data_IF_181925341476
#
_entry.id   IF_181925341476
#
_cell.length_a   1.000
_cell.length_b   1.000
_cell.length_c   1.000
_cell.angle_alpha   90.00
_cell.angle_beta   90.00
_cell.angle_gamma   90.00
#
_symmetry.space_group_name_H-M   'P 1'
#
loop_
_entity.id
_entity.type
_entity.pdbx_description
1 polymer ?
#
# COMPACT_ATOMS: atom_id res chain seq x y z
N UNK A 1 0.34 -3.45 -4.78
CA UNK A 1 1.92 -4.74 -4.53
C UNK A 1 1.72 -4.63 -2.98
N UNK A 2 2.07 -5.77 -1.86
CA UNK A 2 2.13 -6.11 -0.65
C UNK A 2 3.87 -5.16 -0.41
N UNK A 3 4.34 -4.68 0.61
CA UNK A 3 5.29 -4.49 1.14
C UNK A 3 6.52 -5.72 1.00
N UNK A 4 7.73 -5.42 0.90
CA UNK A 4 8.78 -5.76 1.17
C UNK A 4 9.10 -6.32 2.79
N UNK A 5 9.34 -7.79 3.27
CA UNK A 5 9.65 -7.39 4.25
C UNK A 5 10.97 -7.30 4.72
N UNK A 6 11.35 -7.36 6.05
CA UNK A 6 12.79 -6.95 6.12
C UNK A 6 13.39 -8.07 6.47
N UNK A 7 14.33 -8.58 5.91
CA UNK A 7 15.12 -10.08 6.47
C UNK A 7 16.88 -9.48 6.85
N UNK A 8 17.43 -9.65 7.83
CA UNK A 8 18.75 -9.67 8.23
C UNK A 8 19.94 -10.66 7.69
N UNK A 9 20.39 -10.09 6.91
CA UNK A 9 21.88 -11.20 6.86
C UNK A 9 22.75 -11.27 7.90
N UNK A 10 22.72 -10.62 8.95
CA UNK A 10 23.71 -10.05 9.93
C UNK A 10 23.27 -10.33 10.68
N UNK A 11 21.82 -11.05 11.34
CA UNK A 11 21.41 -11.99 12.05
C UNK A 11 22.08 -13.33 11.96
N UNK A 12 21.74 -14.30 10.90
CA UNK A 12 22.22 -15.18 10.21
C UNK A 12 23.60 -15.42 10.77
N UNK A 13 24.98 -14.00 10.56
CA UNK A 13 25.67 -15.00 10.18
C UNK A 13 26.28 -14.48 11.92
N UNK A 14 25.21 -13.97 12.59
CA UNK A 14 25.39 -13.40 14.67
C UNK A 14 25.29 -15.01 15.24
N UNK A 15 24.25 -15.68 14.37
CA UNK A 15 23.69 -16.78 15.08
C UNK A 15 24.82 -18.15 14.96
N UNK A 16 25.23 -17.98 13.24
CA UNK A 16 26.49 -19.31 13.70
C UNK A 16 27.71 -18.91 14.23
N UNK A 17 28.10 -17.65 14.70
CA UNK A 17 29.02 -17.15 15.60
C UNK A 17 28.97 -17.66 16.95
N UNK A 18 27.86 -17.24 17.31
CA UNK A 18 27.14 -17.61 18.64
C UNK A 18 27.54 -19.15 18.92
N UNK A 19 26.72 -19.78 18.19
CA UNK A 19 26.98 -21.22 18.13
C UNK A 19 28.23 -21.48 18.36
N UNK A 20 28.93 -21.24 17.50
CA UNK A 20 30.45 -21.71 17.78
C UNK A 20 31.09 -21.02 19.12
N UNK A 21 30.94 -19.96 19.51
CA UNK A 21 31.25 -19.31 21.10
C UNK A 21 30.35 -20.37 21.88
N UNK A 22 29.72 -20.73 22.26
CA UNK A 22 29.10 -21.44 22.94
C UNK A 22 29.52 -23.20 23.15
N UNK A 23 29.98 -23.54 21.98
CA UNK A 23 30.55 -24.55 21.95
C UNK A 23 31.98 -24.87 22.44
N UNK A 24 32.89 -23.73 22.04
CA UNK A 24 33.99 -23.47 22.91
C UNK A 24 33.77 -23.49 24.35
N UNK A 25 32.76 -22.53 24.94
CA UNK A 25 32.87 -22.03 26.38
C UNK A 25 31.51 -21.72 26.59
N UNK A 26 30.19 -21.98 27.03
CA UNK A 26 28.93 -21.84 27.11
C UNK A 26 29.08 -20.16 27.86
N UNK A 27 29.76 -19.77 28.91
CA UNK A 27 29.92 -18.81 29.90
C UNK A 27 30.85 -18.06 28.77
N UNK A 28 31.96 -18.21 28.31
CA UNK A 28 32.89 -17.15 27.30
C UNK A 28 32.38 -15.44 28.04
N UNK A 29 33.50 -15.15 28.61
CA UNK A 29 33.25 -13.85 28.81
C UNK A 29 34.52 -13.21 28.61
N UNK A 30 34.86 -12.23 27.91
CA UNK A 30 35.99 -11.16 27.70
C UNK A 30 36.14 -9.40 28.49
N UNK A 31 35.01 -9.74 29.69
CA UNK A 31 34.80 -8.57 29.97
C UNK A 31 33.77 -7.79 29.94
N UNK A 32 33.41 -6.98 30.71
CA UNK A 32 32.01 -5.83 30.29
C UNK A 32 30.94 -6.13 29.36
N UNK A 33 31.23 -5.76 28.25
CA UNK A 33 29.56 -5.75 27.55
C UNK A 33 30.17 -7.13 26.77
N UNK A 34 31.59 -7.46 26.53
CA UNK A 34 31.80 -8.69 25.70
C UNK A 34 31.40 -10.20 26.20
N UNK A 35 30.92 -10.57 26.18
CA UNK A 35 29.87 -11.82 26.83
C UNK A 35 28.84 -12.26 25.89
N UNK A 36 28.63 -13.36 26.01
CA UNK A 36 28.06 -14.16 25.18
C UNK A 36 26.17 -13.94 25.62
N UNK A 37 26.23 -13.87 26.90
CA UNK A 37 24.84 -13.23 27.18
C UNK A 37 24.29 -11.85 26.75
N UNK A 38 25.13 -11.18 26.75
CA UNK A 38 25.16 -9.74 26.06
C UNK A 38 24.78 -9.97 24.75
N UNK A 39 26.01 -10.66 23.91
CA UNK A 39 25.31 -11.23 22.63
C UNK A 39 23.91 -12.07 22.45
N UNK A 40 23.74 -12.96 22.73
CA UNK A 40 22.08 -13.51 22.82
C UNK A 40 21.42 -12.63 22.95
N UNK A 41 21.22 -11.60 23.83
CA UNK A 41 20.41 -10.70 24.93
C UNK A 41 20.15 -9.63 23.15
N UNK A 42 21.40 -9.23 22.85
CA UNK A 42 21.15 -8.03 21.64
C UNK A 42 20.54 -8.88 19.93
N UNK A 43 20.98 -10.22 20.31
CA UNK A 43 20.30 -11.04 18.91
C UNK A 43 18.94 -11.31 19.41
N UNK A 44 18.53 -11.56 20.30
CA UNK A 44 17.29 -11.41 20.64
C UNK A 44 16.47 -10.08 20.02
N UNK A 45 16.71 -9.04 21.02
CA UNK A 45 15.82 -7.55 20.73
C UNK A 45 16.12 -7.46 18.83
N UNK A 46 17.69 -7.62 18.64
CA UNK A 46 17.42 -7.38 16.95
C UNK A 46 16.17 -8.22 16.24
N UNK A 47 15.99 -9.50 17.10
CA UNK A 47 14.65 -10.38 16.27
C UNK A 47 13.65 -9.99 16.47
N UNK A 48 13.37 -9.48 17.65
CA UNK A 48 12.14 -9.22 18.35
C UNK A 48 11.74 -7.20 17.41
N UNK A 49 12.66 -6.86 17.10
CA UNK A 49 12.71 -5.74 16.13
C UNK A 49 12.00 -5.84 14.72
N UNK A 50 12.95 -6.67 14.22
CA UNK A 50 12.05 -7.42 12.85
C UNK A 50 10.97 -7.66 12.57
N UNK A 51 10.91 -8.56 13.63
CA UNK A 51 9.31 -9.27 13.89
C UNK A 51 8.18 -7.95 14.09
N UNK A 52 8.46 -7.53 15.08
CA UNK A 52 7.63 -5.98 14.93
C UNK A 52 7.55 -5.24 13.58
N UNK A 53 8.12 -4.68 13.54
CA UNK A 53 8.61 -4.00 12.32
C UNK A 53 7.83 -5.01 11.07
N UNK A 54 7.82 -6.52 10.54
CA UNK A 54 7.07 -7.00 9.73
C UNK A 54 5.76 -7.32 10.09
N UNK A 55 5.16 -7.03 11.27
CA UNK A 55 3.83 -7.69 11.86
C UNK A 55 2.95 -5.97 11.62
N UNK A 56 3.91 -5.28 11.93
CA UNK A 56 3.58 -3.95 11.48
C UNK A 56 3.51 -3.52 10.24
N UNK A 57 4.28 -3.72 9.19
CA UNK A 57 3.77 -3.73 7.89
C UNK A 57 2.42 -4.54 7.35
N UNK A 58 2.73 -6.19 7.83
CA UNK A 58 1.52 -6.69 7.20
C UNK A 58 0.11 -5.65 7.79
N UNK A 59 0.06 -5.36 9.11
CA UNK A 59 -1.33 -4.57 9.49
C UNK A 59 -2.01 -3.03 8.43
N UNK A 60 -0.60 -2.33 8.09
CA UNK A 60 -0.62 -1.33 6.73
C UNK A 60 -1.42 -1.77 5.78
N UNK A 61 -0.40 -2.63 5.11
CA UNK A 61 -1.09 -3.81 3.87
C UNK A 61 -2.31 -3.98 3.97
N UNK A 62 -2.77 -4.70 4.88
CA UNK A 62 -4.46 -4.54 5.11
C UNK A 62 -5.22 -3.63 5.17
N UNK A 63 -4.78 -2.75 6.24
CA UNK A 63 -5.05 -1.48 6.24
C UNK A 63 -5.78 -0.67 4.79
N UNK A 64 -4.06 -0.64 4.31
CA UNK A 64 -4.94 -0.37 2.47
C UNK A 64 -5.68 -1.00 1.67
N UNK A 65 -5.78 -2.03 1.43
CA UNK A 65 -6.14 -3.03 0.99
C UNK A 65 -8.11 -2.92 1.35
N UNK A 66 -8.27 -2.74 2.72
CA UNK A 66 -9.66 -2.18 2.98
C UNK A 66 -9.84 -0.46 2.68
N UNK A 67 -8.92 -0.04 2.78
CA UNK A 67 -9.58 1.01 2.35
C UNK A 67 -9.79 1.93 0.95
N UNK A 68 -9.15 0.75 -0.27
CA UNK A 68 -9.17 0.56 -1.54
C UNK A 68 -10.15 0.13 -2.22
N UNK A 69 -10.74 -0.71 -1.11
CA UNK A 69 -12.21 -1.45 -1.40
C UNK A 69 -13.26 -0.52 -0.92
N UNK A 70 -13.08 -0.12 0.22
CA UNK A 70 -14.42 0.54 0.93
C UNK A 70 -14.12 2.12 -0.71
N UNK A 71 -13.19 2.53 -1.07
CA UNK A 71 -13.52 4.12 -1.96
C UNK A 71 -14.13 3.16 -3.41
N UNK A 72 -13.29 1.96 -3.71
CA UNK A 72 -14.27 1.29 -4.69
C UNK A 72 -15.87 1.26 -4.68
N UNK A 73 -16.22 0.51 -3.37
CA UNK A 73 -18.17 0.81 -3.35
C UNK A 73 -18.27 1.72 -3.03
N UNK A 74 -17.87 2.73 -2.72
CA UNK A 74 -18.28 4.37 -2.41
C UNK A 74 -18.58 4.62 -3.84
N UNK A 75 -17.30 4.87 -4.76
CA UNK A 75 -17.59 5.28 -6.43
C UNK A 75 -18.79 4.58 -6.74
N UNK A 76 -18.79 3.29 -6.43
CA UNK A 76 -20.24 2.53 -7.25
C UNK A 76 -21.31 3.29 -7.02
N UNK A 77 -21.25 3.11 -5.69
CA UNK A 77 -22.52 3.73 -5.09
C UNK A 77 -22.76 4.59 -5.56
N UNK A 78 -22.17 5.98 -5.75
CA UNK A 78 -22.33 7.07 -6.28
C UNK A 78 -22.75 7.27 -7.52
N UNK A 79 -21.56 6.30 -8.30
CA UNK A 79 -22.02 6.40 -9.70
C UNK A 79 -23.57 5.78 -9.73
N UNK A 80 -24.24 4.45 -8.68
CA UNK A 80 -25.72 4.61 -9.00
C UNK A 80 -26.30 5.22 -8.68
N UNK A 81 -25.98 5.80 -7.47
CA UNK A 81 -27.17 7.31 -7.37
C UNK A 81 -26.87 8.56 -8.14
N UNK A 82 -25.98 8.64 -9.06
CA UNK A 82 -26.13 9.48 -10.17
C UNK A 82 -26.69 9.06 -11.33
N UNK A 83 -26.92 7.54 -11.54
CA UNK A 83 -27.52 6.84 -12.43
C UNK A 83 -29.03 6.77 -12.17
N UNK A 84 -29.44 6.83 -10.97
CA UNK A 84 -30.74 6.95 -10.25
C UNK A 84 -31.72 8.66 -10.68
N UNK A 85 -30.57 9.70 -10.12
CA UNK A 85 -31.40 10.70 -10.57
C UNK A 85 -31.38 10.87 -12.25
N UNK A 86 -30.80 10.41 -12.94
CA UNK A 86 -30.84 10.56 -14.37
C UNK A 86 -32.01 9.67 -14.55
N UNK A 87 -32.49 8.36 -14.09
CA UNK A 87 -33.51 7.34 -14.44
C UNK A 87 -34.74 8.38 -14.40
N UNK A 88 -34.67 9.18 -13.09
CA UNK A 88 -35.86 9.72 -12.06
C UNK A 88 -36.39 10.86 -12.68
N UNK A 89 -35.16 11.70 -13.27
CA UNK A 89 -35.88 13.44 -13.73
C UNK A 89 -34.40 13.46 -15.00
N UNK A 90 -34.63 12.16 -15.46
CA UNK A 90 -33.64 12.24 -17.26
C UNK A 90 -31.88 13.11 -17.21
N UNK A 91 -31.85 12.68 -17.99
CA UNK A 91 -29.84 12.94 -18.49
C UNK A 91 -29.88 14.14 -18.48
N UNK A 92 -30.76 15.16 -18.94
CA UNK A 92 -30.51 16.64 -19.69
C UNK A 92 -31.51 17.48 -18.48
N UNK A 93 -31.44 17.04 -17.11
CA UNK A 93 -32.28 17.93 -15.90
C UNK A 93 -31.49 18.63 -15.63
N UNK A 94 -32.08 19.58 -14.55
CA UNK A 94 -31.06 20.40 -13.48
C UNK A 94 -30.42 19.37 -12.70
N UNK A 95 -31.33 18.86 -12.26
CA UNK A 95 -31.13 17.90 -10.91
C UNK A 95 -30.27 17.10 -11.03
N UNK A 96 -29.75 16.50 -12.41
CA UNK A 96 -28.69 15.79 -12.58
C UNK A 96 -27.66 16.56 -12.82
N UNK A 97 -27.68 17.95 -13.17
CA UNK A 97 -26.74 18.63 -13.29
C UNK A 97 -26.01 18.94 -11.39
N UNK A 98 -27.13 18.91 -10.89
CA UNK A 98 -26.98 19.52 -9.68
C UNK A 98 -26.22 18.42 -8.77
N UNK A 99 -26.82 17.20 -9.02
CA UNK A 99 -26.03 15.52 -8.47
C UNK A 99 -24.77 15.62 -9.35
N UNK A 100 -23.97 16.77 -9.69
CA UNK A 100 -22.54 16.46 -9.85
C UNK A 100 -22.32 15.88 -11.41
N UNK A 101 -23.79 15.66 -12.31
CA UNK A 101 -23.63 15.68 -13.79
C UNK A 101 -23.54 16.23 -14.96
N UNK A 102 -23.04 16.02 -16.02
CA UNK A 102 -22.88 16.82 -16.90
C UNK A 102 -24.41 16.31 -17.89
N UNK A 103 -24.91 17.71 -18.32
CA UNK A 103 -26.51 17.20 -19.05
C UNK A 103 -25.93 17.00 -20.33
N UNK A 104 -26.57 16.39 -21.23
CA UNK A 104 -26.52 15.44 -22.18
C UNK A 104 -26.27 16.67 -23.19
N UNK A 105 -27.36 17.91 -23.38
CA UNK A 105 -27.16 18.89 -24.06
C UNK A 105 -25.60 19.76 -24.08
N UNK A 106 -25.48 19.57 -22.97
CA UNK A 106 -24.10 20.65 -22.96
C UNK A 106 -22.47 19.85 -22.44
N UNK A 107 -22.78 18.42 -22.87
CA UNK A 107 -21.63 17.76 -23.35
C UNK A 107 -21.08 17.82 -24.42
N UNK A 108 -19.95 18.42 -24.45
CA UNK A 108 -19.35 18.63 -25.47
C UNK A 108 -19.22 17.39 -26.61
N UNK A 109 -19.59 17.08 -27.64
CA UNK A 109 -19.22 15.98 -28.39
C UNK A 109 -17.87 16.78 -29.45
N UNK A 110 -16.63 15.77 -29.14
CA UNK A 110 -15.90 15.96 -30.32
C UNK A 110 -16.10 14.92 -31.28
N UNK A 111 -16.54 15.40 -32.22
CA UNK A 111 -16.94 14.48 -33.79
C UNK A 111 -15.55 14.34 -34.40
N UNK A 112 -15.83 13.44 -34.81
CA UNK A 112 -14.24 12.70 -35.70
C UNK A 112 -14.18 13.45 -36.76
N UNK A 113 -14.77 14.15 -37.15
CA UNK A 113 -14.48 15.78 -38.14
C UNK A 113 -13.06 16.06 -37.31
N UNK A 114 -13.20 16.84 -35.76
CA UNK A 114 -12.31 17.62 -35.21
C UNK A 114 -11.12 16.92 -35.13
N UNK A 115 -10.94 15.30 -35.34
CA UNK A 115 -9.90 14.56 -34.58
C UNK A 115 -8.82 14.86 -36.09
N UNK A 116 -9.21 14.80 -37.33
CA UNK A 116 -8.49 14.78 -38.52
C UNK A 116 -8.03 16.21 -38.68
N UNK A 117 -8.66 17.26 -38.17
CA UNK A 117 -7.79 18.65 -38.53
C UNK A 117 -6.77 18.58 -37.57
N UNK A 118 -7.05 18.22 -36.45
CA UNK A 118 -5.59 18.35 -35.22
C UNK A 118 -4.21 17.37 -35.87
N UNK A 119 -4.21 16.50 -36.70
CA UNK A 119 -3.13 15.79 -37.17
C UNK A 119 -2.79 16.73 -38.64
N UNK A 120 -3.50 17.12 -39.06
CA UNK A 120 -3.34 18.45 -40.06
C UNK A 120 -2.26 19.61 -39.46
N UNK A 121 -2.52 19.75 -38.61
CA UNK A 121 -1.83 20.94 -37.59
C UNK A 121 -0.62 20.95 -37.07
N UNK A 122 -0.37 19.94 -37.03
CA UNK A 122 1.01 19.10 -36.97
C UNK A 122 2.60 19.20 -37.65
N UNK A 123 1.92 18.87 -39.05
CA UNK A 123 2.72 19.08 -40.13
C UNK A 123 3.18 20.34 -40.50
#
# INVERSE_FOLDING_TARGET
MPRRKRASRILKKVELRAAGLKAINPTLDFGGVNNVNNLTQLMERLRNKIDAYNTALTVIDSSKTEIDELEKRLSDLSEKMLLGVAFQYGKDSIEYQMAGGIRKSDRIRRSKTNRSKVEVEEL
#
